data_IF_215229571368
#
_entry.id   IF_215229571368
#
_cell.length_a   1.000
_cell.length_b   1.000
_cell.length_c   1.000
_cell.angle_alpha   90.00
_cell.angle_beta   90.00
_cell.angle_gamma   90.00
#
_symmetry.space_group_name_H-M   'P 1'
#
loop_
_entity.id
_entity.type
_entity.pdbx_description
1 polymer ?
#
# COMPACT_ATOMS: atom_id res chain seq x y z
N UNK A 1 4.38 17.80 -2.14
CA UNK A 1 4.18 16.46 -2.98
C UNK A 1 5.55 15.34 -2.99
N UNK A 2 5.51 14.28 -2.51
CA UNK A 2 6.57 12.81 -2.36
C UNK A 2 5.72 11.75 -2.85
N UNK A 3 6.05 11.49 -3.85
CA UNK A 3 5.78 9.93 -4.72
C UNK A 3 6.80 9.43 -5.41
N UNK A 4 6.35 8.54 -6.00
CA UNK A 4 7.04 7.59 -6.95
C UNK A 4 6.87 7.60 -8.48
N UNK A 5 7.56 8.23 -8.95
CA UNK A 5 7.64 8.35 -10.26
C UNK A 5 7.09 6.71 -10.75
N UNK A 6 5.80 6.25 -11.65
CA UNK A 6 5.80 5.09 -11.80
C UNK A 6 5.48 4.79 -13.48
N UNK A 7 5.52 5.70 -14.14
CA UNK A 7 5.50 6.04 -15.74
C UNK A 7 5.82 6.95 -15.97
N UNK A 8 6.98 7.37 -16.97
CA UNK A 8 7.15 8.20 -17.89
C UNK A 8 7.02 8.47 -19.25
N UNK A 9 6.12 9.28 -20.34
CA UNK A 9 5.86 9.23 -21.40
C UNK A 9 6.43 10.40 -21.98
N UNK A 10 7.02 10.33 -22.70
CA UNK A 10 7.20 11.57 -24.48
C UNK A 10 6.24 11.59 -24.87
N UNK A 11 5.24 12.75 -25.08
CA UNK A 11 4.13 12.98 -25.93
C UNK A 11 4.53 13.30 -27.63
N UNK A 12 5.50 14.21 -27.66
CA UNK A 12 6.06 14.37 -28.60
C UNK A 12 7.38 15.89 -29.19
N UNK A 13 7.69 16.22 -29.77
CA UNK A 13 8.65 17.29 -29.83
C UNK A 13 7.90 18.55 -31.17
N UNK A 14 7.68 19.57 -30.37
CA UNK A 14 7.35 20.86 -31.94
C UNK A 14 8.64 21.88 -32.03
N UNK A 15 9.68 21.57 -32.60
CA UNK A 15 10.77 22.49 -33.14
C UNK A 15 11.83 22.94 -32.22
N UNK A 16 11.56 23.14 -30.78
CA UNK A 16 12.18 23.28 -29.68
C UNK A 16 11.46 23.79 -28.24
N UNK A 17 10.63 22.72 -28.23
CA UNK A 17 9.81 22.32 -26.59
C UNK A 17 9.51 20.56 -27.12
N UNK A 18 9.73 19.96 -26.15
CA UNK A 18 9.87 18.21 -25.82
C UNK A 18 9.03 18.31 -24.37
N UNK A 19 7.28 17.56 -24.67
CA UNK A 19 6.27 17.38 -24.09
C UNK A 19 6.61 16.02 -23.22
N UNK A 20 6.54 15.69 -22.28
CA UNK A 20 6.80 14.87 -21.36
C UNK A 20 5.57 15.00 -19.97
N UNK A 21 4.93 13.75 -19.88
CA UNK A 21 4.35 13.19 -19.01
C UNK A 21 4.60 12.57 -18.12
N UNK A 22 4.42 12.44 -16.92
CA UNK A 22 5.23 11.55 -15.73
C UNK A 22 3.59 11.45 -14.74
N UNK A 23 3.55 10.28 -14.19
CA UNK A 23 2.51 9.60 -13.45
C UNK A 23 3.05 9.40 -12.11
N UNK A 24 2.75 10.13 -10.92
CA UNK A 24 3.19 10.01 -9.50
C UNK A 24 2.12 8.70 -9.24
N UNK A 25 2.66 7.90 -7.86
CA UNK A 25 2.00 7.24 -6.77
C UNK A 25 2.87 7.66 -5.63
N UNK A 26 2.60 7.21 -4.28
CA UNK A 26 3.01 6.89 -3.53
C UNK A 26 3.51 5.32 -3.31
N UNK A 27 3.87 4.74 -1.99
CA UNK A 27 4.66 3.56 -2.08
C UNK A 27 3.27 2.21 -2.28
N UNK A 28 2.42 2.63 -1.87
CA UNK A 28 0.82 1.66 -1.72
C UNK A 28 0.70 1.25 -3.67
N UNK A 29 1.67 1.94 -4.12
CA UNK A 29 1.54 1.64 -5.91
C UNK A 29 2.25 0.09 -5.68
N UNK A 30 2.93 -0.18 -5.03
CA UNK A 30 4.13 -1.55 -4.88
C UNK A 30 3.70 -2.79 -4.77
N UNK A 31 2.59 -2.68 -3.79
CA UNK A 31 1.57 -3.37 -2.83
C UNK A 31 1.23 -4.35 -4.37
N UNK A 32 0.74 -3.76 -5.52
CA UNK A 32 -0.51 -4.39 -6.72
C UNK A 32 0.50 -5.44 -7.29
N UNK A 33 1.80 -5.70 -7.26
CA UNK A 33 2.93 -6.49 -7.86
C UNK A 33 3.16 -7.49 -7.19
N UNK A 34 3.04 -7.47 -5.82
CA UNK A 34 3.54 -8.50 -5.15
C UNK A 34 2.08 -9.40 -4.74
N UNK A 35 2.53 -10.57 -5.02
CA UNK A 35 1.28 -11.60 -4.33
C UNK A 35 1.87 -12.49 -3.43
N UNK A 36 1.11 -13.20 -2.59
CA UNK A 36 1.52 -14.00 -1.77
C UNK A 36 0.68 -15.04 -1.04
N UNK A 37 0.92 -16.14 -0.06
CA UNK A 37 0.20 -16.83 0.38
C UNK A 37 0.50 -17.45 1.98
N UNK A 38 0.14 -16.18 2.94
CA UNK A 38 0.92 -16.77 4.02
C UNK A 38 -0.02 -16.72 4.77
N UNK A 39 -0.44 -17.13 6.24
CA UNK A 39 -1.04 -17.58 7.46
C UNK A 39 -1.10 -16.97 8.58
N UNK A 40 -1.87 -16.16 9.57
CA UNK A 40 -1.25 -15.61 10.57
C UNK A 40 -2.45 -16.38 11.80
N UNK A 41 -2.17 -16.31 12.87
CA UNK A 41 -3.01 -17.03 13.82
C UNK A 41 -2.93 -16.44 15.07
N UNK A 42 -4.05 -16.02 15.79
CA UNK A 42 -4.22 -15.08 17.18
C UNK A 42 -3.23 -14.03 16.70
N UNK A 43 -3.49 -13.20 15.75
CA UNK A 43 -2.81 -12.09 15.23
C UNK A 43 -3.87 -10.74 15.29
N UNK A 44 -3.56 -9.88 15.73
CA UNK A 44 -4.39 -8.74 16.02
C UNK A 44 -4.33 -7.92 14.12
N UNK A 45 -5.21 -6.76 13.56
CA UNK A 45 -5.14 -6.63 11.92
C UNK A 45 -4.13 -5.96 11.95
N UNK A 46 -3.65 -4.96 13.29
CA UNK A 46 -2.70 -4.03 12.81
C UNK A 46 -1.21 -4.91 12.86
N UNK A 47 -0.88 -5.85 12.92
CA UNK A 47 -0.22 -6.29 13.12
C UNK A 47 0.38 -7.31 11.67
N UNK A 48 -1.10 -7.81 11.36
CA UNK A 48 -1.58 -8.36 9.85
C UNK A 48 -1.00 -7.54 8.82
N UNK A 49 -1.52 -6.37 9.07
CA UNK A 49 -0.90 -5.16 8.09
C UNK A 49 0.37 -4.64 8.14
N UNK A 50 1.04 -4.18 9.49
CA UNK A 50 2.02 -4.12 9.21
C UNK A 50 2.71 -5.41 8.82
N UNK A 51 2.92 -6.46 8.95
CA UNK A 51 3.33 -7.71 8.19
C UNK A 51 4.26 -7.76 7.02
N UNK A 52 2.75 -7.10 6.46
CA UNK A 52 2.64 -6.93 4.91
C UNK A 52 3.12 -5.76 4.63
N UNK A 53 3.23 -4.53 4.88
CA UNK A 53 3.77 -3.37 4.61
C UNK A 53 5.13 -3.60 5.11
N UNK A 54 5.88 -4.30 5.60
CA UNK A 54 7.26 -4.47 6.26
C UNK A 54 7.74 -4.83 5.39
N UNK A 55 7.14 -6.00 4.16
CA UNK A 55 7.49 -6.54 3.18
C UNK A 55 7.55 -5.80 1.78
N UNK A 56 7.75 -4.62 2.04
CA UNK A 56 8.31 -3.51 1.05
C UNK A 56 9.14 -2.28 1.98
N UNK A 57 10.05 -2.19 1.07
CA UNK A 57 11.31 -1.20 1.25
C UNK A 57 11.05 0.12 1.50
N UNK A 58 10.20 0.55 0.75
CA UNK A 58 9.34 1.54 0.45
C UNK A 58 7.94 2.32 1.31
N UNK A 59 7.88 0.94 2.00
CA UNK A 59 6.59 1.16 3.10
C UNK A 59 7.52 1.31 4.70
N UNK A 60 8.14 0.77 4.80
CA UNK A 60 8.77 0.18 6.18
C UNK A 60 8.97 1.55 6.56
N UNK A 61 8.57 2.06 7.80
CA UNK A 61 8.62 3.25 8.28
C UNK A 61 8.09 4.77 8.05
N UNK A 62 7.11 4.27 6.49
CA UNK A 62 6.50 5.39 6.33
C UNK A 62 4.91 4.78 6.39
N UNK A 63 4.46 4.37 7.32
CA UNK A 63 2.86 4.45 7.63
C UNK A 63 2.71 4.46 9.15
N UNK A 64 1.78 4.61 9.84
CA UNK A 64 1.58 4.82 11.19
C UNK A 64 -0.18 4.56 11.36
N UNK A 65 -0.40 3.40 12.22
CA UNK A 65 -1.65 3.62 12.99
C UNK A 65 -1.94 4.66 13.85
N UNK A 66 -3.03 5.53 13.33
CA UNK A 66 -4.20 6.86 14.29
C UNK A 66 -5.37 6.02 14.57
N UNK A 67 -5.72 5.20 15.57
CA UNK A 67 -6.35 4.20 15.88
C UNK A 67 -7.33 5.44 17.06
N UNK A 68 -8.47 5.22 17.12
CA UNK A 68 -9.42 5.55 18.22
C UNK A 68 -9.63 3.94 19.56
N UNK A 69 -9.67 3.17 19.04
CA UNK A 69 -9.71 1.91 19.21
C UNK A 69 -8.66 0.56 19.10
N UNK A 70 -8.72 -0.19 19.91
CA UNK A 70 -7.53 -1.46 19.08
C UNK A 70 -8.77 -2.18 18.34
N UNK A 71 -7.73 -2.68 17.53
CA UNK A 71 -8.19 -3.50 16.28
C UNK A 71 -8.46 -5.41 17.12
N UNK A 72 -9.33 -6.14 16.78
CA UNK A 72 -10.14 -7.00 16.86
C UNK A 72 -8.37 -8.23 16.78
N UNK A 73 -8.21 -9.18 17.60
CA UNK A 73 -7.72 -10.47 17.47
C UNK A 73 -8.23 -11.20 16.59
N UNK A 74 -7.65 -11.62 15.27
CA UNK A 74 -8.18 -12.57 14.34
C UNK A 74 -7.65 -14.10 14.94
N UNK A 75 -8.33 -15.14 15.18
CA UNK A 75 -7.83 -16.50 15.30
C UNK A 75 -7.11 -17.11 14.08
N UNK A 76 -7.84 -16.34 12.71
CA UNK A 76 -7.55 -17.24 11.52
C UNK A 76 -7.14 -15.59 10.45
N UNK A 77 -6.45 -15.61 9.59
CA UNK A 77 -6.42 -15.03 8.67
C UNK A 77 -5.30 -15.67 7.74
N UNK A 78 -5.65 -15.57 6.12
CA UNK A 78 -5.20 -16.09 5.30
C UNK A 78 -5.06 -14.71 4.16
N UNK A 79 -3.86 -14.96 3.71
CA UNK A 79 -3.60 -14.08 2.65
C UNK A 79 -3.70 -15.12 0.82
N UNK A 80 -4.18 -14.94 -0.24
CA UNK A 80 -4.13 -15.68 -1.68
C UNK A 80 -4.11 -14.77 -2.70
N UNK A 81 -3.90 -13.53 -2.58
CA UNK A 81 -3.64 -12.20 -3.64
C UNK A 81 -3.35 -11.34 -3.20
N UNK A 82 -2.78 -10.54 -4.09
CA UNK A 82 -2.06 -9.26 -3.70
C UNK A 82 -2.28 -8.85 -2.69
N UNK A 83 -1.27 -8.24 -1.73
CA UNK A 83 -0.75 -7.18 -0.88
C UNK A 83 -2.03 -6.44 -0.78
N UNK A 84 -1.96 -5.22 -1.63
CA UNK A 84 -3.16 -4.53 -2.15
C UNK A 84 -4.54 -4.85 -2.08
N UNK A 85 -4.58 -5.89 -2.37
CA UNK A 85 -6.32 -6.55 -2.26
C UNK A 85 -6.71 -6.95 -0.72
N UNK A 86 -5.28 -7.89 -0.24
CA UNK A 86 -5.48 -8.07 0.80
C UNK A 86 -5.21 -7.33 1.97
N UNK A 87 -4.71 -6.08 1.92
CA UNK A 87 -4.75 -4.80 2.92
C UNK A 87 -5.82 -4.10 2.77
N UNK A 88 -6.38 -3.80 1.13
CA UNK A 88 -7.37 -3.62 1.18
C UNK A 88 -8.48 -3.94 2.13
N UNK A 89 -8.81 -5.38 1.46
CA UNK A 89 -10.05 -6.27 2.27
C UNK A 89 -9.74 -5.95 3.80
N UNK A 90 -8.40 -6.16 4.10
CA UNK A 90 -8.76 -6.01 6.02
C UNK A 90 -9.68 -4.54 6.07
N UNK A 91 -8.67 -3.78 5.72
CA UNK A 91 -8.93 -2.56 6.61
C UNK A 91 -10.67 -2.31 6.11
N UNK A 92 -11.24 -2.49 4.99
CA UNK A 92 -12.75 -2.64 4.86
C UNK A 92 -13.64 -3.18 6.01
N UNK A 93 -13.15 -4.08 6.56
CA UNK A 93 -14.07 -5.27 7.26
C UNK A 93 -13.98 -4.65 8.60
N UNK A 94 -12.79 -3.74 8.82
CA UNK A 94 -13.16 -3.25 10.18
C UNK A 94 -13.05 -1.61 10.38
N UNK A 95 -13.82 -1.24 9.22
CA UNK A 95 -13.64 -0.03 8.63
C UNK A 95 -12.42 1.17 8.87
N UNK A 96 -11.32 0.26 8.34
CA UNK A 96 -10.48 1.49 8.58
C UNK A 96 -10.06 2.55 7.05
N UNK A 97 -9.34 3.52 7.44
CA UNK A 97 -9.09 4.06 6.32
C UNK A 97 -7.63 4.64 6.11
N UNK A 98 -7.10 5.03 5.23
CA UNK A 98 -5.61 5.75 4.71
C UNK A 98 -5.89 7.47 4.45
N UNK A 99 -5.16 7.93 5.20
CA UNK A 99 -4.79 9.57 4.48
C UNK A 99 -3.44 9.60 4.76
N UNK A 100 -2.73 10.58 3.37
CA UNK A 100 -2.04 10.79 3.60
C UNK A 100 -1.23 12.20 4.69
N UNK A 101 -0.51 11.96 5.39
CA UNK A 101 0.57 13.41 5.96
C UNK A 101 1.51 13.70 5.55
N UNK A 102 1.72 14.74 5.24
CA UNK A 102 2.81 15.95 5.02
C UNK A 102 3.61 16.43 6.30
#
# INVERSE_FOLDING_TARGET
INGYVHTARRLGADGGLTTYQLAFADFTHFLKFRRDQRLWNDTTVDQIISDVLNQHPQAQGHFRFALSKPLPNRSYTRQHDTDWHFVHRLMENEGLYCAWQQ
#
